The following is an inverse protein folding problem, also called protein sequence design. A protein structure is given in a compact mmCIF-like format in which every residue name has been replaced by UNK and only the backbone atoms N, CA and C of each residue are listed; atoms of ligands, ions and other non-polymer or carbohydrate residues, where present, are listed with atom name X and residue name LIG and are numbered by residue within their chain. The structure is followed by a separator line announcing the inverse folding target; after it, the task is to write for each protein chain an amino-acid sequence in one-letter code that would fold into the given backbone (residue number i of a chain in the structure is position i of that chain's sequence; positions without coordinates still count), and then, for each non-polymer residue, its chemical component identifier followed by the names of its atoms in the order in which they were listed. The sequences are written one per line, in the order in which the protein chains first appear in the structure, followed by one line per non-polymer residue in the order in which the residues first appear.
data_IF_881041327881
#
_entry.id   IF_881041327881
#
_cell.length_a   1.000
_cell.length_b   1.000
_cell.length_c   1.000
_cell.angle_alpha   90.00
_cell.angle_beta   90.00
_cell.angle_gamma   90.00
#
_symmetry.space_group_name_H-M   'P 1'
#
loop_
_entity.id
_entity.type
_entity.pdbx_description
1 polymer ?
#
# COMPACT_ATOMS: atom_id res chain seq x y z
N UNK A 1 13.92 23.05 -14.69
CA UNK A 1 15.24 24.50 -14.59
C UNK A 1 14.78 25.87 -14.95
N UNK A 2 14.12 26.61 -15.26
CA UNK A 2 13.57 27.83 -15.50
C UNK A 2 12.82 27.89 -13.81
N UNK A 3 11.82 27.11 -13.50
CA UNK A 3 11.04 27.80 -12.00
C UNK A 3 12.27 27.40 -10.85
N UNK A 4 13.42 26.75 -11.20
CA UNK A 4 14.26 26.70 -10.29
C UNK A 4 15.19 28.12 -10.27
N UNK A 5 16.00 28.59 -11.39
CA UNK A 5 16.42 29.89 -11.36
C UNK A 5 15.64 31.05 -11.29
N UNK A 6 14.66 31.20 -10.99
CA UNK A 6 13.24 31.89 -10.96
C UNK A 6 13.12 32.08 -9.65
N UNK A 7 13.04 30.91 -8.90
CA UNK A 7 12.94 30.98 -7.35
C UNK A 7 11.22 30.62 -6.99
N UNK A 8 10.51 30.10 -8.29
CA UNK A 8 9.23 29.34 -8.05
C UNK A 8 9.31 27.97 -7.26
N UNK A 9 10.67 27.18 -7.52
CA UNK A 9 10.35 25.44 -7.26
C UNK A 9 12.10 25.88 -6.26
N UNK A 10 12.34 25.13 -5.33
CA UNK A 10 13.05 24.86 -4.35
C UNK A 10 13.06 23.17 -4.22
N UNK A 11 12.12 23.06 -3.23
CA UNK A 11 11.43 22.00 -3.01
C UNK A 11 10.11 21.17 -3.69
N UNK A 12 10.09 19.84 -3.99
CA UNK A 12 8.76 19.22 -4.30
C UNK A 12 7.81 19.96 -3.63
N UNK A 13 7.52 20.27 -2.39
CA UNK A 13 5.93 20.58 -1.74
C UNK A 13 6.22 22.11 -2.61
N UNK A 14 6.64 22.71 -3.17
CA UNK A 14 6.06 24.25 -3.67
C UNK A 14 5.56 24.13 -5.12
N UNK A 15 5.66 22.79 -5.75
CA UNK A 15 4.77 22.45 -7.16
C UNK A 15 3.62 22.61 -6.62
N UNK A 16 2.81 22.52 -5.85
CA UNK A 16 1.53 22.52 -4.90
C UNK A 16 0.98 23.42 -4.98
N UNK A 17 1.86 24.70 -4.36
CA UNK A 17 2.24 26.11 -4.26
C UNK A 17 1.52 27.07 -5.85
N UNK A 18 1.99 26.17 -6.73
CA UNK A 18 2.19 27.08 -8.20
C UNK A 18 1.11 27.56 -8.24
N UNK A 19 -0.21 26.96 -7.61
CA UNK A 19 -1.50 27.58 -8.56
C UNK A 19 -1.53 28.74 -7.52
N UNK A 20 -1.35 29.04 -6.61
CA UNK A 20 -1.21 30.59 -6.08
C UNK A 20 -0.51 31.40 -6.86
N UNK A 21 0.32 31.06 -7.78
CA UNK A 21 0.94 32.16 -8.32
C UNK A 21 1.01 32.47 -9.91
N UNK A 22 -0.69 31.81 -10.31
CA UNK A 22 -0.62 31.68 -11.69
C UNK A 22 -0.43 32.91 -12.46
N UNK A 23 -0.75 34.17 -12.32
CA UNK A 23 -0.97 35.50 -12.74
C UNK A 23 1.06 36.17 -12.78
N UNK A 24 1.55 35.27 -11.89
CA UNK A 24 3.33 35.60 -11.95
C UNK A 24 3.22 34.58 -13.24
N UNK A 25 3.28 33.12 -12.79
CA UNK A 25 3.53 32.57 -14.02
C UNK A 25 2.91 32.38 -15.60
N UNK A 26 1.86 33.54 -15.62
CA UNK A 26 1.68 33.54 -17.21
C UNK A 26 2.18 34.39 -17.76
N UNK A 27 3.08 35.79 -16.87
CA UNK A 27 4.21 36.67 -17.15
C UNK A 27 5.15 36.22 -18.17
N UNK A 28 5.50 35.08 -17.51
CA UNK A 28 6.79 34.18 -18.19
C UNK A 28 6.99 34.00 -19.71
N UNK A 29 7.91 34.76 -20.52
CA UNK A 29 8.10 34.21 -21.72
C UNK A 29 8.61 32.72 -21.62
N UNK A 30 7.54 32.53 -22.71
CA UNK A 30 7.20 30.94 -23.72
C UNK A 30 6.28 30.09 -22.57
N UNK A 31 5.59 30.46 -21.71
CA UNK A 31 4.29 30.06 -21.18
C UNK A 31 3.24 30.66 -21.33
N UNK A 32 2.71 30.37 -22.59
CA UNK A 32 1.11 30.39 -22.63
C UNK A 32 0.92 29.89 -21.93
N UNK A 33 -1.17 30.66 -22.04
CA UNK A 33 -1.90 30.05 -20.77
C UNK A 33 -1.99 28.78 -20.40
N UNK A 34 -2.41 28.14 -21.68
CA UNK A 34 -3.02 26.53 -22.17
C UNK A 34 -1.98 25.56 -21.23
N UNK A 35 -0.59 26.09 -21.41
CA UNK A 35 0.36 25.27 -21.10
C UNK A 35 0.41 25.66 -19.40
N UNK A 36 0.18 26.67 -19.10
CA UNK A 36 0.00 26.82 -17.42
C UNK A 36 -1.05 26.19 -16.55
N UNK A 37 -2.51 25.84 -17.57
CA UNK A 37 -3.41 25.23 -17.18
C UNK A 37 -3.16 23.92 -17.11
N UNK A 38 -2.46 23.40 -18.15
CA UNK A 38 -2.26 21.93 -17.94
C UNK A 38 -1.39 21.70 -17.54
N UNK A 39 -0.19 22.33 -16.67
CA UNK A 39 0.37 21.93 -15.56
C UNK A 39 -0.32 22.46 -14.06
N UNK A 40 -0.98 23.25 -14.03
CA UNK A 40 -1.74 22.79 -12.27
C UNK A 40 -2.73 21.85 -12.43
N UNK A 41 -3.17 21.33 -13.61
CA UNK A 41 -4.05 21.03 -13.94
C UNK A 41 -3.50 19.22 -13.66
N UNK A 42 -2.10 19.05 -14.13
CA UNK A 42 -1.40 17.55 -13.87
C UNK A 42 -0.80 17.94 -12.39
N UNK A 43 -0.12 18.88 -11.43
CA UNK A 43 -0.06 19.23 -10.86
C UNK A 43 -1.44 18.68 -9.39
N UNK A 44 -2.36 18.85 -9.66
CA UNK A 44 -3.56 18.41 -8.59
C UNK A 44 -4.04 16.86 -8.75
N UNK A 45 -4.22 16.60 -10.33
CA UNK A 45 -4.41 15.51 -10.84
C UNK A 45 -3.31 14.40 -10.09
N UNK A 46 -1.77 14.82 -9.55
CA UNK A 46 -1.10 14.04 -9.07
C UNK A 46 -1.11 13.64 -7.84
N UNK A 47 -2.02 14.48 -7.11
CA UNK A 47 -2.67 14.38 -5.35
C UNK A 47 -3.46 12.88 -5.33
N UNK A 48 -3.93 12.52 -6.30
CA UNK A 48 -4.58 11.67 -6.61
C UNK A 48 -3.59 9.95 -6.75
N UNK A 49 -2.36 10.55 -7.11
CA UNK A 49 -1.58 8.86 -6.98
C UNK A 49 -1.54 7.92 -6.19
N UNK A 50 -1.47 6.78 -6.17
CA UNK A 50 -1.68 5.50 -4.70
C UNK A 50 0.00 5.99 -4.29
N UNK A 51 -0.07 5.53 -3.09
CA UNK A 51 0.94 5.94 -1.95
C UNK A 51 2.30 5.79 -2.55
N UNK A 52 2.41 4.19 -2.95
CA UNK A 52 3.01 3.63 -3.70
C UNK A 52 4.16 4.52 -4.63
N UNK A 53 3.19 5.34 -5.34
CA UNK A 53 3.73 6.33 -6.31
C UNK A 53 4.18 7.57 -5.96
N UNK A 54 3.79 8.12 -4.65
CA UNK A 54 3.88 8.80 -3.69
C UNK A 54 5.62 8.83 -3.03
N UNK A 55 5.49 7.50 -2.57
CA UNK A 55 6.63 7.19 -2.08
C UNK A 55 7.73 6.69 -2.87
N UNK A 56 7.72 6.28 -4.00
CA UNK A 56 8.26 6.64 -5.44
C UNK A 56 9.04 7.76 -5.63
N UNK A 57 8.26 8.51 -5.60
CA UNK A 57 8.23 10.20 -5.82
C UNK A 57 9.26 10.79 -5.11
N UNK A 58 9.38 10.35 -3.96
CA UNK A 58 10.29 10.59 -2.64
C UNK A 58 11.28 10.67 -2.90
N UNK A 59 11.87 9.89 -3.86
CA UNK A 59 13.62 9.76 -4.29
C UNK A 59 14.38 8.62 -3.49
N UNK A 60 13.78 8.02 -2.34
CA UNK A 60 14.38 7.70 -0.89
C UNK A 60 15.34 6.96 -2.19
N UNK A 61 17.27 6.91 -1.50
CA UNK A 61 18.16 6.13 -2.01
C UNK A 61 17.67 4.87 -2.30
N UNK A 62 18.20 3.75 -2.74
CA UNK A 62 17.85 2.52 -3.46
C UNK A 62 16.06 2.05 -3.31
N UNK A 63 15.76 3.10 -2.89
CA UNK A 63 14.27 2.98 -3.42
C UNK A 63 13.57 2.96 -4.62
N UNK A 64 13.64 1.71 -5.38
CA UNK A 64 13.00 1.90 -6.77
C UNK A 64 11.67 1.80 -6.48
N UNK A 65 10.81 1.22 -7.75
CA UNK A 65 9.17 1.23 -7.94
C UNK A 65 8.63 0.35 -7.03
N UNK A 66 9.58 -0.73 -7.57
CA UNK A 66 9.12 -2.19 -6.90
C UNK A 66 9.38 -2.32 -5.51
N UNK A 67 10.46 -1.80 -4.90
CA UNK A 67 10.98 -1.54 -3.59
C UNK A 67 9.29 -0.33 -2.72
N UNK A 68 9.72 0.41 -3.62
CA UNK A 68 8.47 1.52 -2.86
C UNK A 68 6.73 0.68 -3.20
N UNK A 69 6.78 0.00 -3.83
CA UNK A 69 5.48 -0.98 -3.90
C UNK A 69 5.60 -1.97 -2.87
N UNK A 70 6.56 -2.45 -2.04
CA UNK A 70 6.04 -3.64 -1.48
C UNK A 70 6.81 -3.21 0.20
N UNK A 71 7.24 -1.84 0.65
CA UNK A 71 7.15 -1.16 1.58
C UNK A 71 5.83 -0.37 1.56
N UNK A 72 5.06 0.30 0.68
CA UNK A 72 3.99 1.14 0.88
C UNK A 72 2.93 0.05 1.25
N UNK A 73 2.87 -1.13 0.38
CA UNK A 73 2.03 -2.78 0.57
C UNK A 73 2.14 -3.10 2.48
N UNK A 74 3.54 -3.22 2.96
CA UNK A 74 3.73 -3.66 3.97
C UNK A 74 3.15 -3.05 5.02
N UNK A 75 3.72 -1.35 5.26
CA UNK A 75 3.75 -0.56 6.33
C UNK A 75 2.17 0.35 6.30
N UNK A 76 1.59 0.30 4.91
CA UNK A 76 0.41 0.83 4.46
C UNK A 76 0.24 1.90 4.47
N UNK A 77 1.13 2.73 5.74
CA UNK A 77 1.40 4.57 5.68
C UNK A 77 2.79 4.58 6.38
N UNK A 78 2.98 6.18 5.89
CA UNK A 78 4.20 7.03 6.06
C UNK A 78 4.72 6.59 7.49
N UNK A 79 3.37 7.16 8.37
CA UNK A 79 3.89 6.82 9.77
C UNK A 79 4.29 5.69 10.40
N UNK A 80 3.85 4.61 9.49
CA UNK A 80 4.23 3.16 10.07
C UNK A 80 5.60 3.17 9.63
N UNK A 81 5.90 3.29 8.02
CA UNK A 81 7.10 4.00 8.01
C UNK A 81 8.51 3.81 8.69
N UNK A 82 8.03 5.72 8.99
CA UNK A 82 8.63 6.06 9.82
C UNK A 82 8.92 5.82 10.89
N UNK A 83 8.37 5.08 11.98
CA UNK A 83 9.00 4.18 13.14
C UNK A 83 9.04 3.01 12.90
N UNK A 84 9.50 2.33 11.73
CA UNK A 84 9.67 0.75 11.73
C UNK A 84 11.12 0.85 11.69
N UNK A 85 11.34 -0.26 12.63
CA UNK A 85 12.76 -0.71 12.80
C UNK A 85 13.52 -1.13 11.31
N UNK A 86 14.93 -1.43 12.18
CA UNK A 86 15.54 -2.38 10.88
C UNK A 86 15.12 -3.11 10.65
N UNK A 87 15.39 -4.20 12.00
CA UNK A 87 14.70 -5.50 11.48
C UNK A 87 13.29 -5.72 11.25
N UNK A 88 12.54 -4.96 11.04
CA UNK A 88 10.91 -4.95 10.59
C UNK A 88 11.31 -4.70 8.86
N UNK A 89 12.17 -3.82 8.85
CA UNK A 89 12.26 -3.69 7.01
C UNK A 89 13.29 -4.45 6.34
N UNK A 90 13.94 -5.35 7.18
CA UNK A 90 14.29 -6.38 6.90
C UNK A 90 13.40 -7.54 6.47
N UNK A 91 12.63 -7.37 7.05
CA UNK A 91 11.44 -8.74 7.09
C UNK A 91 9.97 -8.49 5.53
N UNK A 92 10.46 -7.04 4.64
CA UNK A 92 9.80 -7.12 3.86
C UNK A 92 10.97 -7.64 2.20
N UNK A 93 10.22 -8.30 1.80
CA UNK A 93 10.70 -8.77 1.06
C UNK A 93 11.30 -8.25 0.02
N UNK A 94 12.75 -8.14 -0.67
CA UNK A 94 13.97 -7.37 -1.65
C UNK A 94 14.28 -6.49 -0.59
N UNK A 95 13.84 -6.75 0.40
CA UNK A 95 14.62 -5.05 0.97
C UNK A 95 15.45 -6.39 1.90
N UNK A 96 17.21 -5.45 1.66
CA UNK A 96 18.42 -5.86 2.12
C UNK A 96 18.70 -4.86 2.83
N UNK A 97 20.08 -5.16 4.01
CA UNK A 97 20.49 -4.01 5.06
C UNK A 97 21.04 -2.92 4.64
N UNK A 98 21.27 -2.62 3.22
CA UNK A 98 21.16 -1.35 2.53
C UNK A 98 20.02 -0.27 2.42
N UNK A 99 18.96 -1.24 1.72
CA UNK A 99 17.58 -0.20 1.60
C UNK A 99 17.02 0.00 2.55
N UNK A 100 16.99 -0.84 4.17
CA UNK A 100 16.76 -0.69 5.21
C UNK A 100 17.18 0.61 6.12
N UNK A 101 18.97 0.72 5.57
CA UNK A 101 19.61 1.42 6.24
C UNK A 101 19.48 2.78 5.55
N UNK A 102 19.13 3.05 4.56
CA UNK A 102 18.39 4.22 3.59
C UNK A 102 16.87 4.82 3.73
N UNK A 103 16.43 3.85 4.40
CA UNK A 103 14.99 4.33 4.56
C UNK A 103 15.35 4.69 6.06
N UNK A 104 15.68 4.63 6.93
CA UNK A 104 15.93 4.67 8.56
C UNK A 104 16.88 6.47 8.43
N UNK A 105 17.74 6.22 7.68
CA UNK A 105 18.90 8.06 7.02
C UNK A 105 17.95 8.76 7.00
N UNK A 106 16.68 8.41 5.43
CA UNK A 106 15.88 9.36 5.00
C UNK A 106 15.01 10.53 5.96
N UNK A 107 14.44 9.42 6.95
CA UNK A 107 13.23 9.61 8.54
C UNK A 107 14.52 10.42 9.33
N UNK A 108 15.65 10.33 9.38
CA UNK A 108 16.34 10.98 10.64
C UNK A 108 16.29 12.54 9.87
N UNK A 109 16.84 12.97 9.02
CA UNK A 109 16.47 13.61 8.36
C UNK A 109 15.22 14.90 8.16
N UNK A 110 15.77 16.15 9.41
CA UNK A 110 14.66 16.90 9.63
C UNK A 110 13.72 17.32 8.39
N UNK A 111 14.38 17.94 7.59
CA UNK A 111 13.92 18.35 6.41
C UNK A 111 13.23 18.02 5.23
N UNK A 112 13.25 16.26 5.24
CA UNK A 112 12.75 15.01 4.48
C UNK A 112 11.40 15.27 5.24
N UNK A 113 11.08 15.12 7.01
CA UNK A 113 10.23 15.11 7.48
C UNK A 113 9.45 16.65 7.36
N UNK A 114 9.89 17.14 7.43
CA UNK A 114 8.73 18.81 6.78
C UNK A 114 8.77 18.97 5.61
N UNK A 115 9.63 17.90 4.35
CA UNK A 115 8.60 17.80 3.25
C UNK A 115 7.38 16.94 2.69
N UNK A 116 7.85 15.96 4.07
CA UNK A 116 6.69 15.24 3.91
C UNK A 116 5.15 15.33 4.48
N UNK A 117 5.24 16.52 5.58
CA UNK A 117 4.08 17.15 6.38
C UNK A 117 3.67 18.04 5.21
N UNK A 118 4.33 19.26 4.01
CA UNK A 118 3.66 19.92 3.23
C UNK A 118 3.31 19.29 2.66
N UNK A 119 3.97 17.81 1.60
CA UNK A 119 2.99 17.02 0.98
C UNK A 119 1.86 16.57 1.62
N UNK A 120 1.71 16.48 2.43
CA UNK A 120 0.38 15.86 3.26
C UNK A 120 -0.79 16.75 2.90
N UNK A 121 -0.24 18.25 3.63
CA UNK A 121 -1.20 19.12 3.35
C UNK A 121 -1.78 19.92 2.29
N UNK A 122 -0.80 19.57 1.23
CA UNK A 122 -0.71 19.42 -0.34
C UNK A 122 -1.73 18.67 -0.71
N UNK A 123 -2.22 17.87 0.01
CA UNK A 123 -3.52 16.89 -0.71
C UNK A 123 -2.68 15.58 -1.14
N UNK A 124 -1.34 15.07 -0.95
CA UNK A 124 -0.77 13.40 -1.45
C UNK A 124 -1.27 12.78 -0.44
N UNK A 125 -1.43 10.97 -1.11
CA UNK A 125 -1.64 10.11 -0.31
C UNK A 125 -0.32 9.22 0.16
N UNK A 126 -0.30 9.60 0.99
CA UNK A 126 0.76 9.02 2.25
C UNK A 126 0.46 7.56 2.80
N UNK A 127 -0.73 7.33 2.69
CA UNK A 127 -1.57 5.84 3.24
C UNK A 127 -2.44 4.99 2.15
N UNK A 128 -2.10 3.92 1.94
CA UNK A 128 -2.51 2.95 1.20
C UNK A 128 -4.30 3.41 1.68
N UNK A 129 -5.08 3.81 0.57
CA UNK A 129 -6.23 3.39 0.73
C UNK A 129 -6.47 2.44 0.69
N UNK A 130 -6.80 1.73 1.86
CA UNK A 130 -7.55 0.36 2.03
C UNK A 130 -8.63 0.54 1.99
N UNK A 131 -9.54 0.07 0.88
CA UNK A 131 -10.58 -0.29 0.58
C UNK A 131 -11.10 -0.79 1.83
N UNK A 132 -11.70 0.05 2.30
CA UNK A 132 -12.85 -0.48 3.26
C UNK A 132 -13.57 -1.32 2.67
N UNK A 133 -13.54 -2.58 2.80
CA UNK A 133 -14.54 -3.66 1.95
C UNK A 133 -15.79 -3.38 2.89
N UNK A 134 -16.91 -2.79 2.10
CA UNK A 134 -18.25 -2.52 3.04
C UNK A 134 -18.36 -3.93 2.68
N UNK A 135 -18.48 -4.52 3.85
CA UNK A 135 -18.51 -5.59 4.22
C UNK A 135 -20.02 -6.01 3.31
N UNK A 136 -20.08 -7.09 2.12
CA UNK A 136 -20.92 -7.57 1.20
C UNK A 136 -22.27 -8.21 2.07
N UNK A 137 -21.36 -8.75 3.00
CA UNK A 137 -22.48 -8.97 4.16
C UNK A 137 -21.39 -9.29 5.78
N UNK A 138 -22.00 -9.62 6.57
CA UNK A 138 -21.16 -10.30 7.80
C UNK A 138 -21.21 -11.76 8.05
N UNK A 139 -21.68 -12.45 6.95
CA UNK A 139 -21.47 -13.81 7.02
C UNK A 139 -20.39 -14.57 7.99
N UNK A 140 -19.47 -14.37 7.86
CA UNK A 140 -18.32 -14.93 7.82
C UNK A 140 -17.41 -13.61 9.10
N UNK A 141 -18.49 -12.90 9.53
CA UNK A 141 -17.18 -12.05 11.36
C UNK A 141 -17.45 -13.09 12.02
N UNK A 142 -16.60 -12.93 12.60
CA UNK A 142 -15.66 -13.41 13.51
C UNK A 142 -15.04 -14.45 13.21
N UNK A 143 -14.90 -14.92 11.76
CA UNK A 143 -14.65 -16.19 11.59
C UNK A 143 -13.38 -15.97 10.79
N UNK A 144 -12.75 -16.89 11.57
CA UNK A 144 -10.88 -16.96 11.02
C UNK A 144 -10.16 -17.97 9.76
N UNK A 145 -9.67 -17.55 8.70
CA UNK A 145 -9.69 -18.00 7.92
C UNK A 145 -7.93 -18.87 7.42
N UNK A 146 -7.71 -19.82 7.01
CA UNK A 146 -6.33 -19.90 6.12
C UNK A 146 -6.47 -20.54 4.75
N UNK A 147 -5.78 -20.13 3.75
CA UNK A 147 -6.45 -20.93 2.31
C UNK A 147 -4.44 -21.70 2.14
N UNK A 148 -4.80 -22.58 1.40
CA UNK A 148 -3.65 -23.47 1.15
C UNK A 148 -4.58 -24.60 0.18
N UNK A 149 -3.25 -24.79 -1.07
CA UNK A 149 -3.49 -25.67 -2.06
C UNK A 149 -3.60 -24.79 -3.36
N UNK A 150 -3.83 -25.01 -4.18
CA UNK A 150 -3.58 -24.86 -5.64
C UNK A 150 -5.78 -24.86 -5.76
N UNK A 151 -5.90 -23.43 -6.15
CA UNK A 151 -7.32 -23.95 -6.59
C UNK A 151 -8.02 -23.50 -8.36
N UNK A 152 -8.93 -24.51 -8.43
CA UNK A 152 -9.40 -24.48 -10.00
C UNK A 152 -10.24 -23.28 -10.29
N UNK A 153 -11.38 -23.02 -9.41
CA UNK A 153 -12.36 -21.98 -9.50
C UNK A 153 -11.67 -20.58 -9.35
N UNK A 154 -10.53 -20.41 -8.14
CA UNK A 154 -11.01 -19.27 -7.80
C UNK A 154 -9.19 -19.21 -7.71
N UNK A 155 -8.46 -17.67 -7.75
CA UNK A 155 -7.29 -17.61 -7.24
C UNK A 155 -6.61 -16.98 -5.69
N UNK A 156 -5.97 -17.55 -4.86
CA UNK A 156 -5.90 -17.29 -3.84
C UNK A 156 -5.75 -16.25 -3.16
N UNK A 157 -5.83 -14.94 -3.93
CA UNK A 157 -6.03 -13.48 -3.77
C UNK A 157 -7.73 -13.22 -3.85
N UNK A 158 -8.57 -13.88 -4.95
CA UNK A 158 -9.74 -13.49 -5.01
C UNK A 158 -10.15 -14.08 -3.78
N UNK A 159 -9.90 -15.64 -3.33
CA UNK A 159 -10.65 -16.07 -2.37
C UNK A 159 -10.41 -15.63 -0.94
N UNK A 160 -9.29 -14.75 -1.17
CA UNK A 160 -8.36 -13.61 0.16
C UNK A 160 -9.80 -12.45 0.10
N UNK A 161 -9.99 -12.29 -0.72
CA UNK A 161 -11.05 -10.97 -1.26
C UNK A 161 -11.95 -11.15 -0.76
N UNK A 162 -12.88 -12.48 -0.97
CA UNK A 162 -14.39 -12.85 -0.85
C UNK A 162 -14.38 -13.57 0.95
N UNK A 163 -13.33 -13.79 1.47
CA UNK A 163 -13.59 -13.77 2.86
C UNK A 163 -13.08 -12.54 3.84
N UNK A 164 -12.63 -11.68 3.27
CA UNK A 164 -12.25 -10.16 4.10
C UNK A 164 -13.64 -9.31 3.75
N UNK A 165 -14.42 -9.15 2.50
CA UNK A 165 -15.64 -9.03 1.67
C UNK A 165 -16.49 -9.33 2.72
N UNK A 166 -16.44 -10.60 3.00
CA UNK A 166 -17.81 -11.01 3.73
C UNK A 166 -17.84 -10.91 5.35
N UNK A 167 -16.35 -10.56 6.12
CA UNK A 167 -16.06 -9.90 7.66
C UNK A 167 -15.76 -11.10 8.57
N UNK A 168 -14.66 -12.04 7.11
CA UNK A 168 -13.48 -13.12 7.82
C UNK A 168 -12.59 -12.37 8.17
N UNK A 169 -11.60 -12.98 8.53
CA UNK A 169 -9.98 -12.30 8.83
C UNK A 169 -9.57 -13.62 8.49
N UNK A 170 -8.10 -13.63 7.64
CA UNK A 170 -7.11 -14.25 7.12
C UNK A 170 -6.12 -14.52 8.18
N UNK A 171 -5.58 -15.92 8.12
CA UNK A 171 -4.59 -15.82 9.31
C UNK A 171 -3.41 -16.35 8.56
N UNK A 172 -2.12 -15.83 8.98
CA UNK A 172 -0.91 -16.41 8.24
C UNK A 172 -0.23 -17.68 8.39
N UNK A 173 -1.00 -18.67 9.87
CA UNK A 173 -0.27 -19.77 10.35
C UNK A 173 -1.64 -20.52 11.21
N UNK A 174 -1.54 -21.82 10.94
CA UNK A 174 -2.61 -22.72 11.83
C UNK A 174 -2.35 -22.83 13.10
N UNK A 175 -3.50 -21.98 14.03
CA UNK A 175 -3.42 -21.54 15.25
C UNK A 175 -4.52 -22.52 15.47
N UNK A 176 -4.85 -22.52 17.36
CA UNK A 176 -5.62 -22.67 18.02
C UNK A 176 -7.18 -21.66 17.72
N UNK A 177 -6.48 -20.66 17.10
CA UNK A 177 -8.17 -19.68 17.07
C UNK A 177 -8.69 -19.57 15.42
N UNK A 178 -7.89 -20.46 14.81
CA UNK A 178 -8.19 -20.96 13.54
C UNK A 178 -9.56 -21.37 13.06
N UNK A 179 -10.43 -20.74 12.36
CA UNK A 179 -11.98 -21.51 12.71
C UNK A 179 -12.00 -22.56 11.76
N UNK A 180 -11.29 -22.31 10.31
CA UNK A 180 -11.32 -22.96 9.06
C UNK A 180 -9.96 -22.95 8.36
N UNK A 181 -9.50 -23.94 7.73
CA UNK A 181 -8.60 -24.06 6.90
C UNK A 181 -9.33 -24.44 5.11
N UNK A 182 -8.93 -23.40 4.25
CA UNK A 182 -9.90 -23.41 2.97
C UNK A 182 -8.65 -24.36 2.04
N UNK A 183 -8.76 -25.25 1.78
CA UNK A 183 -8.02 -26.56 1.41
C UNK A 183 -8.30 -26.68 0.06
N UNK A 184 -7.32 -26.35 -1.34
CA UNK A 184 -7.05 -26.52 -2.54
C UNK A 184 -6.36 -27.98 -2.58
N UNK A 185 -6.23 -28.33 -3.85
CA UNK A 185 -5.68 -29.37 -4.31
C UNK A 185 -4.11 -29.04 -4.42
N UNK A 186 -3.02 -30.16 -3.92
CA UNK A 186 -1.83 -30.09 -3.95
C UNK A 186 -1.82 -29.45 -2.44
N UNK A 187 -2.29 -29.10 -1.42
CA UNK A 187 -2.30 -29.21 -0.15
C UNK A 187 -0.87 -29.38 0.64
N UNK A 188 0.05 -28.64 1.01
CA UNK A 188 1.14 -29.54 1.30
C UNK A 188 0.97 -30.01 2.93
N UNK A 189 1.59 -31.32 2.87
CA UNK A 189 1.47 -32.17 3.91
C UNK A 189 2.03 -32.10 5.57
N UNK A 190 2.81 -30.84 5.31
CA UNK A 190 2.78 -30.15 7.26
C UNK A 190 1.74 -29.23 7.81
N UNK A 191 1.07 -28.62 6.33
CA UNK A 191 -0.45 -27.45 7.12
C UNK A 191 -1.16 -29.03 7.48
N UNK A 192 -1.82 -29.74 6.46
CA UNK A 192 -2.54 -30.78 6.61
C UNK A 192 -3.00 -31.95 7.90
N UNK A 193 -1.20 -32.17 7.96
CA UNK A 193 -1.08 -32.80 9.05
C UNK A 193 -1.22 -31.98 10.77
N UNK A 194 -1.00 -30.60 10.96
CA UNK A 194 -0.99 -29.64 11.65
C UNK A 194 -2.79 -28.95 11.70
N UNK A 195 -3.26 -29.07 10.79
CA UNK A 195 -4.71 -28.66 10.96
C UNK A 195 -5.97 -30.07 11.44
N UNK A 196 -5.34 -31.57 11.30
CA UNK A 196 -5.57 -32.56 11.91
C UNK A 196 -5.50 -32.70 13.04
N UNK A 197 -4.29 -32.59 13.68
CA UNK A 197 -3.80 -32.66 14.99
C UNK A 197 -4.67 -31.81 15.76
N UNK A 198 -4.85 -30.24 15.16
CA UNK A 198 -5.53 -29.42 16.03
C UNK A 198 -7.07 -29.55 15.99
N UNK A 199 -7.42 -30.68 15.34
CA UNK A 199 -9.04 -30.50 14.88
C UNK A 199 -9.76 -29.55 14.48
N UNK A 200 -9.09 -28.86 13.06
CA UNK A 200 -9.38 -27.42 12.26
C UNK A 200 -10.13 -28.21 11.10
N UNK A 201 -11.38 -27.54 11.17
CA UNK A 201 -12.54 -28.25 10.16
C UNK A 201 -12.03 -27.54 8.84
N UNK A 202 -11.67 -28.52 7.83
CA UNK A 202 -10.98 -28.40 6.86
C UNK A 202 -12.36 -27.81 5.17
N UNK A 203 -12.18 -26.88 4.77
CA UNK A 203 -13.23 -26.68 3.58
C UNK A 203 -12.53 -26.31 2.34
N UNK A 204 -13.73 -26.47 1.69
CA UNK A 204 -13.24 -26.30 -0.08
C UNK A 204 -13.59 -24.94 -0.48
N UNK A 205 -13.30 -24.60 -1.87
CA UNK A 205 -14.00 -23.50 -2.45
C UNK A 205 -15.32 -22.94 -2.46
N UNK A 206 -15.68 -24.43 -2.40
CA UNK A 206 -17.35 -24.17 -2.69
C UNK A 206 -17.87 -24.18 -1.63
N UNK A 207 -17.26 -24.68 -0.57
CA UNK A 207 -18.06 -24.89 0.82
C UNK A 207 -18.13 -23.48 1.20
N UNK A 208 -16.84 -22.66 1.10
CA UNK A 208 -16.89 -21.14 1.59
C UNK A 208 -18.06 -20.10 0.69
N UNK A 209 -17.80 -20.68 -0.24
CA UNK A 209 -19.00 -19.92 -1.28
C UNK A 209 -20.43 -20.20 -0.96
N UNK A 210 -20.61 -21.42 -0.62
CA UNK A 210 -21.57 -21.79 0.27
C UNK A 210 -22.15 -20.95 1.41
N UNK A 211 -21.23 -21.04 2.34
CA UNK A 211 -20.99 -19.82 3.69
C UNK A 211 -21.52 -18.40 3.42
N UNK A 212 -20.88 -17.46 2.16
CA UNK A 212 -21.06 -16.44 1.63
C UNK A 212 -22.76 -16.54 1.10
N UNK A 213 -22.99 -17.56 0.29
CA UNK A 213 -24.23 -17.08 -0.38
C UNK A 213 -25.79 -17.69 0.67
N UNK A 214 -25.54 -18.59 1.34
CA UNK A 214 -26.21 -18.78 2.35
C UNK A 214 -26.81 -17.95 3.21
#
# INVERSE_FOLDING_TARGET
ENFYRRGFVHHISDLYELKNRVDVLRTLERFGEKSITNMISGIEKSKEMPFEKVLFGLGIRFVGETVARKVARYFKTIEALQHASFDELILVDEIGDRIAESLIEYFLVPQHLEQIEKLKNAGLQFSIKEEVSVLQSEKLSGKSFIISGVFEQFSREELKQMIEENGGKILGSISLKLNYLVAGDNMGPSKLEKAQKLNIPMISEQELLAMIQG
#
